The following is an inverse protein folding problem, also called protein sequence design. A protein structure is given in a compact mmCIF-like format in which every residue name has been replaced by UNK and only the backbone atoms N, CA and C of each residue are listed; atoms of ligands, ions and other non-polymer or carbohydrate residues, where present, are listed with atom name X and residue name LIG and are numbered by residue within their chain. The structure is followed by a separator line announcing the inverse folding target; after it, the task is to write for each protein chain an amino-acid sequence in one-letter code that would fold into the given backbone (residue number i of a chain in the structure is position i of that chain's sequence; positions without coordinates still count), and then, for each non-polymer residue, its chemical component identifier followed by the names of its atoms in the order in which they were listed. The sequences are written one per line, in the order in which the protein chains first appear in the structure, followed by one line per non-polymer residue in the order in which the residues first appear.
data_IF_188392553972
#
_entry.id   IF_188392553972
#
_cell.length_a   1.000
_cell.length_b   1.000
_cell.length_c   1.000
_cell.angle_alpha   90.00
_cell.angle_beta   90.00
_cell.angle_gamma   90.00
#
_symmetry.space_group_name_H-M   'P 1'
#
loop_
_entity.id
_entity.type
_entity.pdbx_description
1 polymer ?
#
# COMPACT_ATOMS: atom_id res chain seq x y z
N UNK A 1 -34.58 -16.15 1.40
CA UNK A 1 -33.57 -15.37 2.46
C UNK A 1 -32.54 -15.96 2.08
N UNK A 2 -31.81 -15.42 1.26
CA UNK A 2 -30.58 -15.39 0.26
C UNK A 2 -29.38 -15.55 1.57
N UNK A 3 -28.38 -16.67 1.31
CA UNK A 3 -27.45 -17.07 1.98
C UNK A 3 -26.25 -16.11 2.07
N UNK A 4 -26.13 -15.64 3.71
CA UNK A 4 -25.13 -14.89 4.04
C UNK A 4 -23.43 -15.53 3.48
N UNK A 5 -23.10 -15.81 1.99
CA UNK A 5 -21.83 -16.52 1.73
C UNK A 5 -21.14 -15.83 2.51
N UNK A 6 -20.31 -16.73 3.57
CA UNK A 6 -19.13 -16.55 3.97
C UNK A 6 -18.05 -17.24 3.33
N UNK A 7 -17.73 -15.89 2.90
CA UNK A 7 -16.41 -15.92 1.48
C UNK A 7 -15.01 -15.90 2.95
N UNK A 8 -14.61 -17.52 2.49
CA UNK A 8 -13.46 -17.44 3.39
C UNK A 8 -11.99 -16.91 2.53
N UNK A 9 -11.58 -15.82 3.67
CA UNK A 9 -10.87 -15.12 3.17
C UNK A 9 -9.28 -15.61 2.95
N UNK A 10 -8.72 -15.94 1.64
CA UNK A 10 -7.24 -16.26 1.78
C UNK A 10 -6.29 -15.77 1.45
N UNK A 11 -5.49 -15.76 2.19
CA UNK A 11 -4.21 -15.29 1.73
C UNK A 11 -3.88 -15.22 0.47
N UNK A 12 -3.90 -13.90 -0.22
CA UNK A 12 -3.27 -13.86 -1.89
C UNK A 12 -1.81 -13.45 -2.31
N UNK A 13 -1.23 -13.26 -1.64
CA UNK A 13 -0.01 -12.73 -1.11
C UNK A 13 1.17 -11.96 -0.16
N UNK A 14 1.70 -12.38 0.55
CA UNK A 14 2.56 -11.44 1.48
C UNK A 14 3.92 -10.56 0.32
N UNK A 15 3.42 -9.27 1.12
CA UNK A 15 4.84 -8.32 0.62
C UNK A 15 5.71 -8.02 1.71
N UNK A 16 6.74 -8.71 1.80
CA UNK A 16 7.94 -8.68 3.14
C UNK A 16 8.94 -7.72 2.50
N UNK A 17 8.69 -6.57 2.31
CA UNK A 17 9.71 -5.64 2.09
C UNK A 17 10.11 -4.36 3.10
N UNK A 18 8.85 -4.16 4.22
CA UNK A 18 9.52 -3.12 4.94
C UNK A 18 10.22 -3.22 6.36
N UNK A 19 11.21 -2.97 6.51
CA UNK A 19 12.09 -3.08 7.68
C UNK A 19 11.27 -2.73 9.24
N UNK A 20 10.33 -2.56 9.18
CA UNK A 20 9.53 -2.19 10.55
C UNK A 20 8.07 -1.82 10.10
N UNK A 21 7.22 -1.71 10.82
CA UNK A 21 5.58 -1.56 10.87
C UNK A 21 5.16 -1.10 9.97
N UNK A 22 4.19 -1.75 9.13
CA UNK A 22 3.46 -1.13 8.13
C UNK A 22 2.36 0.06 9.08
N UNK A 23 2.40 1.11 8.89
CA UNK A 23 1.94 2.13 9.48
C UNK A 23 0.29 2.05 9.38
N UNK A 24 0.29 1.97 7.51
CA UNK A 24 -0.53 2.59 6.64
C UNK A 24 -0.88 1.94 5.92
N UNK A 25 -1.56 1.62 4.81
CA UNK A 25 -1.83 1.16 3.19
C UNK A 25 -3.25 2.10 2.50
N UNK A 26 -3.12 1.81 1.65
CA UNK A 26 -4.15 2.56 0.48
C UNK A 26 -4.16 1.88 -1.13
N UNK A 27 -5.63 1.94 -1.63
CA UNK A 27 -5.89 1.46 -2.43
C UNK A 27 -5.78 2.37 -3.67
N UNK A 28 -5.47 3.10 -4.87
CA UNK A 28 -6.03 3.44 -6.12
C UNK A 28 -6.68 2.76 -7.20
N UNK A 29 -7.93 2.83 -7.05
CA UNK A 29 -8.64 1.97 -8.02
C UNK A 29 -8.37 0.82 -7.49
N UNK A 30 -8.21 -0.78 -8.74
CA UNK A 30 -8.39 -1.86 -8.56
C UNK A 30 -6.90 -1.98 -8.57
N UNK A 31 -5.71 -1.59 -9.30
CA UNK A 31 -4.59 -1.78 -9.43
C UNK A 31 -3.14 -1.07 -9.00
N UNK A 32 -3.41 -0.55 -7.97
CA UNK A 32 -2.20 0.13 -7.34
C UNK A 32 -2.57 0.40 -5.42
N UNK A 33 -1.56 0.11 -5.54
CA UNK A 33 -1.66 -0.14 -3.59
C UNK A 33 -0.17 0.89 -3.21
N UNK A 34 -0.57 1.62 -2.51
CA UNK A 34 0.63 2.06 -1.62
C UNK A 34 0.67 1.94 -0.03
N UNK A 35 1.31 1.49 0.38
CA UNK A 35 2.31 1.08 1.73
C UNK A 35 3.02 1.89 2.23
N UNK A 36 2.66 2.46 3.84
CA UNK A 36 3.71 3.64 4.46
C UNK A 36 4.12 2.67 5.79
N UNK A 37 5.64 2.55 5.93
CA UNK A 37 6.52 2.10 7.40
C UNK A 37 6.88 3.46 8.38
N UNK A 38 7.27 2.56 9.54
CA UNK A 38 8.13 3.37 10.21
C UNK A 38 9.56 2.93 10.03
N UNK A 39 9.71 2.28 8.93
CA UNK A 39 11.15 1.93 7.87
C UNK A 39 11.10 3.93 7.06
N UNK A 40 10.60 4.73 7.43
CA UNK A 40 10.63 6.07 6.52
C UNK A 40 10.21 5.71 5.30
N UNK A 41 9.96 4.66 4.72
CA UNK A 41 9.53 4.36 3.04
C UNK A 41 7.97 4.50 3.00
N UNK A 42 7.86 5.34 2.05
CA UNK A 42 6.25 4.82 1.27
C UNK A 42 6.62 3.93 0.09
N UNK A 43 6.04 2.59 0.16
CA UNK A 43 6.34 1.90 -1.56
C UNK A 43 5.08 1.63 -2.16
N UNK A 44 5.32 1.52 -3.42
CA UNK A 44 4.34 1.36 -4.31
C UNK A 44 4.02 0.26 -4.98
N UNK A 45 3.07 -0.36 -5.21
CA UNK A 45 2.60 -1.58 -5.73
C UNK A 45 1.62 -1.71 -6.86
N UNK A 46 1.61 -2.55 -7.72
CA UNK A 46 0.86 -2.88 -8.81
C UNK A 46 0.33 -4.18 -9.42
N UNK A 47 -0.81 -3.98 -9.11
CA UNK A 47 -1.49 -5.42 -9.73
C UNK A 47 -1.18 -5.78 -10.55
N UNK A 48 -0.26 -7.35 -11.23
CA UNK A 48 0.29 -8.09 -12.10
C UNK A 48 -1.13 -8.96 -12.60
N UNK A 49 -1.73 -9.48 -13.51
CA UNK A 49 -2.84 -10.78 -13.52
C UNK A 49 -1.51 -11.54 -13.68
N UNK A 50 -1.62 -12.97 -12.80
CA UNK A 50 -0.74 -13.62 -12.83
C UNK A 50 -0.07 -13.68 -11.88
N UNK A 51 0.93 -12.49 -11.26
CA UNK A 51 1.74 -12.26 -10.43
C UNK A 51 1.49 -11.70 -9.32
N UNK A 52 0.38 -11.04 -9.49
CA UNK A 52 -0.06 -10.31 -8.23
C UNK A 52 0.43 -8.93 -7.84
N UNK A 53 0.65 -8.40 -7.03
CA UNK A 53 1.47 -6.91 -6.54
C UNK A 53 2.96 -7.53 -6.58
N UNK A 54 3.31 -5.94 -7.59
CA UNK A 54 4.74 -5.82 -7.83
C UNK A 54 4.83 -4.90 -7.56
N UNK A 55 6.34 -4.76 -6.98
CA UNK A 55 6.57 -3.14 -6.74
C UNK A 55 7.08 -2.31 -8.04
N UNK A 56 6.76 -1.00 -7.92
CA UNK A 56 6.94 -0.06 -9.32
C UNK A 56 8.15 0.50 -9.58
N UNK A 57 8.62 0.68 -10.03
CA UNK A 57 10.36 0.96 -10.43
C UNK A 57 10.49 2.32 -9.95
N UNK A 58 10.06 3.13 -9.53
CA UNK A 58 9.58 4.34 -8.88
C UNK A 58 9.55 4.32 -7.13
N UNK A 59 9.28 2.79 -6.59
CA UNK A 59 9.67 2.76 -5.25
C UNK A 59 10.50 1.98 -4.59
N UNK A 60 11.29 2.67 -3.43
CA UNK A 60 10.41 2.96 -2.84
C UNK A 60 10.88 4.69 -3.27
N UNK A 61 9.78 5.45 -2.25
CA UNK A 61 9.72 6.76 -2.27
C UNK A 61 10.69 7.25 -1.15
N UNK A 62 11.13 7.94 -1.12
CA UNK A 62 12.42 8.27 -0.25
C UNK A 62 11.94 9.78 0.25
N UNK A 63 11.96 10.19 1.10
CA UNK A 63 12.18 11.56 1.76
C UNK A 63 11.84 11.77 3.06
N UNK A 64 10.83 10.96 3.43
CA UNK A 64 10.79 11.08 5.12
C UNK A 64 11.45 11.06 6.10
N UNK A 65 11.70 11.68 7.01
CA UNK A 65 12.76 12.16 7.99
C UNK A 65 12.40 11.04 9.21
N UNK A 66 11.13 10.74 9.88
CA UNK A 66 10.25 9.96 10.55
C UNK A 66 9.79 8.55 10.03
N UNK A 67 9.15 7.97 10.30
CA UNK A 67 8.11 7.24 10.48
C UNK A 67 7.54 8.00 9.92
N UNK A 68 7.07 7.06 8.84
CA UNK A 68 5.45 7.10 7.76
C UNK A 68 4.48 7.37 8.69
N UNK A 69 3.52 7.90 9.15
CA UNK A 69 2.05 7.67 10.20
C UNK A 69 0.83 7.20 9.04
N UNK A 70 0.75 7.77 8.08
CA UNK A 70 -0.39 7.70 6.97
C UNK A 70 -0.04 7.99 5.76
N UNK A 71 -0.34 6.99 4.39
CA UNK A 71 -0.41 7.55 3.32
C UNK A 71 -2.22 7.58 2.75
N UNK A 72 -1.75 9.08 1.61
CA UNK A 72 -3.29 9.14 1.19
C UNK A 72 -3.34 9.58 -0.27
N UNK A 73 -4.19 8.91 -1.58
CA UNK A 73 -3.71 8.97 -2.50
C UNK A 73 -5.29 9.45 -3.05
N UNK A 74 -4.96 10.92 -3.71
CA UNK A 74 -6.20 11.47 -3.97
C UNK A 74 -6.84 10.89 -5.24
N UNK A 75 -8.00 10.70 -5.73
CA UNK A 75 -8.59 9.97 -7.02
C UNK A 75 -8.25 11.54 -7.94
N UNK A 76 -8.30 12.46 -7.66
CA UNK A 76 -8.07 13.70 -8.96
C UNK A 76 -6.85 14.43 -9.40
N UNK A 77 -5.73 14.09 -8.19
CA UNK A 77 -4.52 14.45 -8.99
C UNK A 77 -3.59 14.16 -8.18
N UNK A 78 -2.67 13.52 -8.39
CA UNK A 78 -1.62 12.37 -8.03
C UNK A 78 -0.77 12.95 -6.74
N UNK A 79 -1.41 13.59 -5.41
CA UNK A 79 -0.88 14.11 -4.35
C UNK A 79 -0.96 13.29 -2.90
N UNK A 80 0.94 12.63 -3.03
CA UNK A 80 0.47 11.61 -1.71
C UNK A 80 0.52 12.76 -0.17
N UNK A 81 0.20 12.70 0.61
CA UNK A 81 0.22 13.21 1.73
C UNK A 81 0.60 12.35 2.97
N UNK A 82 1.72 12.38 3.12
CA UNK A 82 2.25 11.98 4.21
C UNK A 82 2.16 12.88 5.77
N UNK A 83 1.47 12.79 6.81
CA UNK A 83 1.24 13.75 7.54
C UNK A 83 2.64 12.78 8.95
N UNK A 84 3.52 13.99 8.90
CA UNK A 84 4.81 13.96 9.96
C UNK A 84 4.37 14.70 11.25
N UNK A 85 4.85 14.10 12.12
CA UNK A 85 4.72 14.80 13.63
C UNK A 85 6.87 14.94 13.66
#
# INVERSE_FOLDING_TARGET
MSNLRTKNARILQTLKVHTSDVTSMEFWGNTLLATGSSDKTVRIWKWTVGEGFVEEDFSPLLGHKYGVTCVRISPQVSICYSFIF
#
